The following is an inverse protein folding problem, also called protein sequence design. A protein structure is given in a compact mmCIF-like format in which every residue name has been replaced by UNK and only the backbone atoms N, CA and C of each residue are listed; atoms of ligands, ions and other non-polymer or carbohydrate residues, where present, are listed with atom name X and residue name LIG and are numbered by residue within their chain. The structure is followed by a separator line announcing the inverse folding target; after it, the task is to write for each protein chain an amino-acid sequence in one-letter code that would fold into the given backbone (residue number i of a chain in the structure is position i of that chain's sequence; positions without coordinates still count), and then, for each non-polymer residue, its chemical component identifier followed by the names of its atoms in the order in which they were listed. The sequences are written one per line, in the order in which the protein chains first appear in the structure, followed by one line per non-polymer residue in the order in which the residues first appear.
data_IF_604329553039
#
_entry.id   IF_604329553039
#
_cell.length_a   1.000
_cell.length_b   1.000
_cell.length_c   1.000
_cell.angle_alpha   90.00
_cell.angle_beta   90.00
_cell.angle_gamma   90.00
#
_symmetry.space_group_name_H-M   'P 1'
#
loop_
_entity.id
_entity.type
_entity.pdbx_description
1 polymer ?
#
# COMPACT_ATOMS: atom_id res chain seq x y z
N UNK A 1 -23.22 10.38 -4.55
CA UNK A 1 -22.51 9.99 -3.44
C UNK A 1 -21.87 11.25 -3.53
N UNK A 2 -21.22 12.08 -4.16
CA UNK A 2 -20.28 13.33 -3.89
C UNK A 2 -20.60 14.67 -4.43
N UNK A 3 -21.93 14.35 -5.45
CA UNK A 3 -22.04 15.50 -5.81
C UNK A 3 -22.52 17.35 -5.39
N UNK A 4 -21.60 17.99 -5.71
CA UNK A 4 -21.44 18.97 -4.84
C UNK A 4 -20.46 18.98 -4.32
N UNK A 5 -19.32 18.13 -4.01
CA UNK A 5 -18.28 18.09 -2.81
C UNK A 5 -17.42 18.29 -4.08
N UNK A 6 -15.62 19.09 -3.54
CA UNK A 6 -15.11 18.92 -4.20
C UNK A 6 -13.59 17.85 -3.86
N UNK A 7 -13.18 17.42 -4.15
CA UNK A 7 -12.03 16.55 -3.98
C UNK A 7 -10.61 17.33 -4.41
N UNK A 8 -9.71 17.53 -3.13
CA UNK A 8 -8.31 18.12 -3.68
C UNK A 8 -7.83 16.64 -3.49
N UNK A 9 -6.78 16.82 -5.26
CA UNK A 9 -5.52 15.29 -5.67
C UNK A 9 -4.20 16.03 -4.91
N UNK A 10 -3.50 16.44 -4.25
CA UNK A 10 -2.43 16.45 -3.80
C UNK A 10 -0.93 15.81 -4.10
N UNK A 11 -0.26 15.70 -5.40
CA UNK A 11 0.39 14.80 -5.24
C UNK A 11 2.10 15.16 -5.21
N UNK A 12 2.69 15.64 -3.77
CA UNK A 12 3.71 15.75 -3.55
C UNK A 12 4.66 14.54 -3.85
N UNK A 13 4.66 13.23 -4.61
CA UNK A 13 5.34 12.47 -4.99
C UNK A 13 4.81 12.00 -6.44
N UNK A 14 5.43 11.86 -7.71
CA UNK A 14 5.08 11.17 -8.78
C UNK A 14 4.29 9.52 -8.89
N UNK A 15 3.14 9.80 -9.21
CA UNK A 15 1.99 8.67 -9.38
C UNK A 15 1.39 8.64 -10.36
N UNK A 16 1.33 8.04 -11.23
CA UNK A 16 -0.18 8.09 -12.45
C UNK A 16 -1.11 7.10 -11.97
N UNK A 17 -0.52 5.74 -11.59
CA UNK A 17 -1.63 4.87 -11.39
C UNK A 17 -2.54 5.39 -10.26
N UNK A 18 -2.25 5.70 -9.17
CA UNK A 18 -2.79 6.22 -7.86
C UNK A 18 -3.48 7.52 -8.36
N UNK A 19 -2.96 8.60 -8.67
CA UNK A 19 -3.51 9.96 -9.46
C UNK A 19 -4.95 9.48 -9.73
N UNK A 20 -4.47 8.67 -10.79
CA UNK A 20 -5.67 8.71 -11.62
C UNK A 20 -6.63 7.97 -11.34
N UNK A 21 -6.78 6.89 -10.47
CA UNK A 21 -7.59 6.18 -9.95
C UNK A 21 -8.77 7.15 -8.79
N UNK A 22 -8.04 7.72 -7.96
CA UNK A 22 -8.74 8.63 -7.00
C UNK A 22 -9.68 9.58 -7.96
N UNK A 23 -8.84 10.33 -8.54
CA UNK A 23 -9.43 11.25 -9.76
C UNK A 23 -10.64 10.62 -10.39
N UNK A 24 -10.46 9.33 -11.00
CA UNK A 24 -11.54 8.77 -12.06
C UNK A 24 -12.75 8.37 -10.40
N UNK A 25 -12.46 8.18 -9.25
CA UNK A 25 -13.33 7.31 -8.90
C UNK A 25 -14.09 8.44 -8.34
N UNK A 26 -13.80 10.12 -7.59
CA UNK A 26 -14.31 11.25 -7.48
C UNK A 26 -15.30 11.71 -8.19
N UNK A 27 -14.56 11.93 -9.97
CA UNK A 27 -15.67 12.37 -10.93
C UNK A 27 -17.00 11.03 -10.83
N UNK A 28 -16.42 10.09 -11.47
CA UNK A 28 -17.69 8.86 -11.18
C UNK A 28 -18.67 8.54 -10.17
N UNK A 29 -18.21 9.48 -8.39
CA UNK A 29 -19.36 9.74 -7.74
C UNK A 29 -19.53 11.24 -7.68
N UNK A 30 -19.94 11.54 -8.87
CA UNK A 30 -19.80 13.36 -9.23
C UNK A 30 -19.33 14.34 -8.12
N UNK A 31 -18.03 14.37 -8.18
CA UNK A 31 -17.46 15.23 -7.48
C UNK A 31 -16.60 15.44 -8.58
N UNK A 32 -16.18 17.24 -8.09
CA UNK A 32 -14.87 17.88 -8.67
C UNK A 32 -13.66 17.66 -8.04
N UNK A 33 -13.10 17.60 -8.96
CA UNK A 33 -11.68 17.62 -8.83
C UNK A 33 -10.64 18.97 -9.27
N UNK A 34 -9.58 18.99 -7.94
CA UNK A 34 -8.46 20.48 -8.04
C UNK A 34 -7.15 19.58 -7.64
N UNK A 35 -6.28 20.02 -7.65
CA UNK A 35 -4.98 19.68 -7.20
C UNK A 35 -4.18 19.87 -8.20
N UNK A 36 -2.59 19.30 -7.85
CA UNK A 36 -1.91 19.38 -8.21
C UNK A 36 -0.77 17.79 -8.23
N UNK A 37 0.45 18.31 -9.03
CA UNK A 37 0.93 16.48 -9.22
C UNK A 37 2.74 16.91 -9.36
N UNK A 38 2.86 18.06 -9.51
CA UNK A 38 4.52 18.99 -9.37
C UNK A 38 4.70 20.24 -7.30
N UNK A 39 4.87 19.81 -6.70
CA UNK A 39 4.95 20.76 -5.77
C UNK A 39 6.05 21.98 -5.88
N UNK A 40 6.76 21.68 -7.19
CA UNK A 40 7.60 22.78 -7.88
C UNK A 40 6.96 23.53 -8.09
N UNK A 41 5.67 23.09 -8.95
CA UNK A 41 4.75 24.32 -10.00
C UNK A 41 3.93 24.86 -8.90
N UNK A 42 3.80 24.71 -7.47
CA UNK A 42 3.36 25.46 -5.77
C UNK A 42 3.70 26.35 -5.93
N UNK A 43 3.28 26.82 -4.22
CA UNK A 43 3.60 27.75 -3.78
C UNK A 43 5.09 26.99 -2.55
N UNK A 44 5.18 25.97 -2.18
CA UNK A 44 5.97 25.39 -1.02
C UNK A 44 7.67 25.45 -2.15
N UNK A 45 7.55 25.19 -3.65
CA UNK A 45 8.60 25.97 -4.08
C UNK A 45 9.10 27.40 -3.33
N UNK A 46 8.43 28.44 -2.75
CA UNK A 46 8.52 29.39 -2.23
C UNK A 46 9.00 29.79 -1.10
N UNK A 47 8.74 28.32 -0.12
CA UNK A 47 8.69 27.93 1.34
C UNK A 47 7.52 27.90 1.60
N UNK A 48 6.48 27.73 1.32
CA UNK A 48 5.12 27.27 2.00
C UNK A 48 5.61 26.23 2.39
N UNK A 49 4.97 25.76 3.71
CA UNK A 49 4.94 24.52 4.25
C UNK A 49 3.59 23.81 4.46
N UNK A 50 3.52 22.70 4.69
CA UNK A 50 2.99 21.88 4.51
C UNK A 50 1.73 22.29 4.89
N UNK A 51 1.63 22.40 6.32
CA UNK A 51 1.08 23.17 7.29
C UNK A 51 -0.05 24.08 6.04
N UNK A 52 0.61 25.25 5.71
CA UNK A 52 0.00 26.31 5.24
C UNK A 52 -0.68 25.86 3.77
N UNK A 53 0.13 25.01 3.39
CA UNK A 53 -0.71 24.43 2.07
C UNK A 53 -2.24 23.30 2.32
N UNK A 54 -1.99 22.55 3.36
CA UNK A 54 -3.27 21.51 3.78
C UNK A 54 -4.36 22.81 4.65
N UNK A 55 -4.05 23.80 5.25
CA UNK A 55 -5.25 24.41 5.58
C UNK A 55 -5.64 25.35 4.81
N UNK A 56 -4.99 25.90 3.60
CA UNK A 56 -5.34 26.53 2.26
C UNK A 56 -6.56 25.75 1.73
N UNK A 57 -5.82 24.38 0.81
CA UNK A 57 -6.66 24.01 0.54
C UNK A 57 -7.71 23.13 0.94
N UNK A 58 -7.87 23.25 2.14
CA UNK A 58 -9.13 22.72 2.97
C UNK A 58 -9.96 24.16 3.10
N UNK A 59 -9.42 25.11 2.82
CA UNK A 59 -11.04 25.98 2.70
C UNK A 59 -11.58 25.90 0.96
N UNK A 60 -10.36 25.21 -0.10
CA UNK A 60 -11.49 25.04 -1.17
C UNK A 60 -11.82 23.68 -1.53
N UNK A 61 -11.65 22.29 -0.60
CA UNK A 61 -12.27 21.25 -0.87
C UNK A 61 -12.83 20.95 0.47
N UNK A 62 -13.67 19.75 0.02
CA UNK A 62 -14.55 19.03 1.52
C UNK A 62 -13.37 17.84 1.56
N UNK A 63 -12.87 17.22 0.86
CA UNK A 63 -12.03 16.13 1.09
C UNK A 63 -10.43 16.24 0.32
N UNK A 64 -9.19 15.73 1.02
CA UNK A 64 -8.01 16.08 0.69
C UNK A 64 -7.56 14.69 0.44
N UNK A 65 -7.12 14.28 -0.79
CA UNK A 65 -6.21 12.77 -1.14
C UNK A 65 -4.77 12.99 -1.02
N UNK A 66 -4.02 12.81 -0.24
CA UNK A 66 -2.57 13.15 -0.79
C UNK A 66 -1.89 12.39 -0.81
N UNK A 67 -0.84 12.19 -1.46
CA UNK A 67 1.03 11.72 -1.68
C UNK A 67 1.84 12.16 -1.33
N UNK A 68 2.74 11.56 -0.47
CA UNK A 68 3.86 12.56 -0.19
C UNK A 68 5.06 11.86 0.39
N UNK A 69 6.25 12.19 -0.19
CA UNK A 69 7.40 11.41 -0.12
C UNK A 69 7.82 11.23 1.66
N UNK A 70 7.56 11.92 2.37
CA UNK A 70 7.95 11.90 4.04
C UNK A 70 6.80 11.05 4.31
N UNK A 71 7.30 9.92 5.37
CA UNK A 71 6.51 9.23 5.89
C UNK A 71 5.61 10.06 7.55
N UNK A 72 4.82 9.92 7.75
CA UNK A 72 4.26 10.51 8.42
C UNK A 72 3.13 11.83 8.09
N UNK A 73 3.45 12.32 6.49
CA UNK A 73 2.71 13.04 6.60
C UNK A 73 1.19 13.60 6.30
N UNK A 74 0.89 12.30 5.81
CA UNK A 74 -0.45 12.05 5.66
C UNK A 74 -1.32 12.46 7.25
N UNK A 75 -0.53 11.52 8.04
CA UNK A 75 -1.21 11.71 9.23
C UNK A 75 -0.71 13.18 10.00
N UNK A 76 0.11 13.63 9.60
CA UNK A 76 0.42 15.51 10.16
C UNK A 76 -0.57 16.35 9.56
N UNK A 77 -1.03 15.68 7.86
CA UNK A 77 -1.88 16.78 7.57
C UNK A 77 -3.33 16.34 8.04
N UNK A 78 -3.22 15.39 8.49
CA UNK A 78 -5.35 14.96 9.26
C UNK A 78 -5.26 15.32 10.75
N UNK A 79 -4.08 15.65 11.20
CA UNK A 79 -3.51 16.73 12.86
C UNK A 79 -4.53 17.84 12.24
N UNK A 80 -3.97 18.56 11.20
CA UNK A 80 -4.12 20.04 11.32
C UNK A 80 -5.31 20.40 9.96
N UNK A 81 -5.43 19.55 9.30
CA UNK A 81 -6.27 19.80 8.52
C UNK A 81 -7.97 19.70 9.05
N UNK A 82 -8.96 20.76 8.50
CA UNK A 82 -10.19 20.90 9.25
C UNK A 82 -11.29 19.87 8.05
N UNK A 83 -10.76 19.34 7.10
CA UNK A 83 -11.56 18.44 6.47
C UNK A 83 -10.64 16.70 6.23
N UNK A 84 -11.09 16.31 6.05
CA UNK A 84 -10.82 14.44 6.15
C UNK A 84 -9.63 14.55 4.76
N UNK A 85 -8.59 13.79 5.24
CA UNK A 85 -7.52 13.26 4.75
C UNK A 85 -7.46 11.61 4.26
N UNK A 86 -7.22 11.46 3.06
CA UNK A 86 -6.97 10.42 2.12
C UNK A 86 -5.58 10.23 2.41
N UNK A 87 -4.92 8.95 2.87
CA UNK A 87 -3.47 8.65 2.55
C UNK A 87 -3.52 7.93 1.22
N UNK A 88 -2.95 8.25 0.11
CA UNK A 88 -2.34 7.66 -1.03
C UNK A 88 -0.95 7.35 -1.38
N UNK A 89 -0.63 7.53 -0.07
CA UNK A 89 1.07 7.37 -0.07
C UNK A 89 2.09 7.87 0.91
N UNK A 90 2.77 7.56 1.60
CA UNK A 90 3.47 8.72 2.66
C UNK A 90 4.75 7.67 2.55
N UNK A 91 5.74 7.47 1.46
CA UNK A 91 7.01 7.34 1.21
C UNK A 91 7.43 5.85 1.60
N UNK A 92 7.95 5.15 2.66
CA UNK A 92 8.15 3.76 2.67
C UNK A 92 7.17 3.21 3.53
N UNK A 93 6.91 4.37 4.66
CA UNK A 93 6.16 3.91 5.59
C UNK A 93 4.19 2.81 4.95
N UNK A 94 3.07 3.22 4.12
CA UNK A 94 1.95 2.69 4.40
C UNK A 94 1.37 3.71 3.14
N UNK A 95 0.75 2.15 2.66
CA UNK A 95 -0.02 2.54 1.12
C UNK A 95 -1.72 1.95 1.57
N UNK A 96 -2.49 2.34 2.37
CA UNK A 96 -3.76 2.39 2.35
C UNK A 96 -4.37 1.78 1.45
N UNK A 97 -4.47 2.51 0.42
CA UNK A 97 -5.12 2.31 -1.01
C UNK A 97 -5.17 1.08 -1.56
N UNK A 98 -3.50 0.58 -1.87
CA UNK A 98 -3.27 -0.70 -2.16
C UNK A 98 -3.70 -1.65 -1.52
N UNK A 99 -4.01 -1.58 0.04
CA UNK A 99 -4.40 -2.55 0.73
C UNK A 99 -5.66 -2.52 0.54
N UNK A 100 -6.57 -1.72 0.38
CA UNK A 100 -8.28 -1.65 0.10
C UNK A 100 -8.30 -2.24 -1.57
N UNK A 101 -7.34 -1.96 -1.81
CA UNK A 101 -7.35 -2.79 -3.37
C UNK A 101 -7.55 -4.44 -3.24
N UNK A 102 -6.49 -4.65 -2.56
CA UNK A 102 -6.18 -5.89 -2.52
C UNK A 102 -7.15 -6.68 -1.96
N UNK A 103 -7.48 -6.01 -0.41
CA UNK A 103 -8.91 -6.59 0.22
C UNK A 103 -10.24 -6.57 -0.84
N UNK A 104 -10.83 -5.85 -1.84
CA UNK A 104 -11.43 -6.12 -2.95
C UNK A 104 -11.44 -6.84 -3.74
N UNK A 105 -10.23 -7.04 -4.12
CA UNK A 105 -9.88 -8.35 -5.38
C UNK A 105 -9.91 -9.36 -4.88
N UNK A 106 -9.43 -9.69 -3.17
CA UNK A 106 -9.86 -10.97 -2.69
C UNK A 106 -11.17 -11.17 -2.57
N UNK A 107 -11.94 -10.19 -2.10
CA UNK A 107 -13.31 -10.48 -1.89
C UNK A 107 -14.24 -10.59 -3.28
N UNK A 108 -13.22 -9.79 -4.38
CA UNK A 108 -14.40 -10.52 -5.51
C UNK A 108 -14.17 -11.95 -6.30
N UNK A 109 -12.58 -12.32 -5.83
CA UNK A 109 -12.19 -13.55 -6.43
C UNK A 109 -12.76 -14.60 -5.79
N UNK A 110 -12.76 -14.24 -4.31
CA UNK A 110 -12.98 -15.47 -3.39
C UNK A 110 -14.53 -15.37 -2.73
N UNK A 111 -14.93 -14.39 -3.21
CA UNK A 111 -16.89 -14.05 -2.12
C UNK A 111 -16.18 -14.24 -0.99
N UNK A 112 -15.34 -14.17 -0.42
CA UNK A 112 -14.99 -13.80 1.29
C UNK A 112 -13.71 -13.08 1.43
N UNK A 113 -13.55 -12.74 2.45
CA UNK A 113 -12.33 -12.39 3.15
C UNK A 113 -11.97 -13.79 4.32
N UNK A 114 -12.99 -13.94 5.05
CA UNK A 114 -12.66 -14.94 5.94
C UNK A 114 -11.74 -16.41 5.93
N UNK A 115 -11.09 -16.33 6.44
CA UNK A 115 -10.38 -18.03 6.94
C UNK A 115 -9.76 -18.40 5.45
N UNK A 116 -8.69 -17.73 4.85
CA UNK A 116 -8.10 -18.27 3.59
C UNK A 116 -7.05 -18.02 3.69
N UNK A 117 -6.44 -19.07 3.24
CA UNK A 117 -4.87 -19.64 2.67
C UNK A 117 -4.31 -18.65 2.04
N UNK A 118 -3.49 -17.87 2.39
CA UNK A 118 -2.88 -16.69 1.93
C UNK A 118 -1.16 -16.90 1.91
N UNK A 119 -0.92 -17.04 0.62
CA UNK A 119 0.96 -17.40 0.42
C UNK A 119 1.25 -16.01 -0.20
N UNK A 120 2.18 -15.60 0.34
CA UNK A 120 3.01 -14.22 0.10
C UNK A 120 3.98 -14.86 0.16
N UNK A 121 4.71 -14.67 -1.47
CA UNK A 121 5.70 -14.76 -2.14
C UNK A 121 6.87 -13.82 -2.88
N UNK A 122 8.01 -14.09 -2.64
CA UNK A 122 9.05 -13.09 -2.97
C UNK A 122 9.95 -12.19 -2.00
N UNK A 123 9.58 -11.35 -1.97
CA UNK A 123 10.34 -9.80 -1.11
C UNK A 123 9.63 -9.68 -0.22
N UNK A 124 9.36 -10.22 1.27
CA UNK A 124 9.07 -10.09 1.97
C UNK A 124 9.22 -9.26 2.81
N UNK A 125 10.66 -9.10 2.87
CA UNK A 125 11.47 -8.15 4.13
C UNK A 125 10.74 -6.37 3.75
N UNK A 126 10.87 -6.13 2.03
CA UNK A 126 10.94 -4.94 2.03
C UNK A 126 9.53 -4.84 1.07
N UNK A 127 8.72 -5.40 1.10
CA UNK A 127 7.29 -5.52 0.47
C UNK A 127 6.22 -4.79 1.14
N UNK A 128 6.15 -3.67 1.55
CA UNK A 128 5.37 -2.78 2.16
C UNK A 128 3.73 -2.99 2.32
N UNK A 129 3.49 -3.74 0.97
CA UNK A 129 2.13 -3.74 0.03
C UNK A 129 2.13 -5.34 1.17
N UNK A 130 3.12 -6.28 1.30
CA UNK A 130 2.60 -7.71 1.80
C UNK A 130 2.08 -7.34 3.30
N UNK A 131 3.39 -6.21 3.92
CA UNK A 131 2.95 -5.73 5.51
C UNK A 131 1.53 -5.06 5.48
N UNK A 132 1.19 -4.13 5.35
CA UNK A 132 0.07 -3.64 4.95
C UNK A 132 -1.12 -5.13 4.99
N UNK A 133 -1.45 -5.45 3.97
CA UNK A 133 -1.75 -6.43 3.32
C UNK A 133 -2.58 -7.81 4.88
N UNK A 134 -1.50 -8.36 5.51
CA UNK A 134 -1.04 -9.15 6.58
C UNK A 134 -2.17 -8.40 7.88
N UNK A 135 -1.45 -6.82 8.10
CA UNK A 135 -2.18 -6.51 9.31
C UNK A 135 -3.91 -5.79 9.03
N UNK A 136 -4.34 -5.71 7.60
CA UNK A 136 -5.25 -5.36 7.39
C UNK A 136 -6.64 -7.02 7.54
N UNK A 137 -5.41 -8.53 7.33
CA UNK A 137 -6.22 -9.51 7.25
C UNK A 137 -6.67 -9.99 8.48
N UNK A 138 -6.03 -9.28 9.64
CA UNK A 138 -6.12 -9.67 11.14
C UNK A 138 -7.31 -10.03 11.57
N UNK A 139 -8.35 -9.30 11.07
CA UNK A 139 -9.65 -8.99 11.59
C UNK A 139 -10.33 -10.41 10.86
N UNK A 140 -10.36 -11.24 9.49
CA UNK A 140 -10.21 -12.49 8.76
C UNK A 140 -10.26 -13.58 9.28
N UNK A 141 -9.84 -13.77 10.12
CA UNK A 141 -9.04 -14.91 10.38
C UNK A 141 -8.07 -15.99 9.31
N UNK A 142 -7.43 -15.21 8.91
CA UNK A 142 -6.55 -15.95 7.67
C UNK A 142 -5.55 -17.17 8.37
N UNK A 143 -4.90 -17.39 7.31
CA UNK A 143 -3.55 -18.75 7.41
C UNK A 143 -2.89 -17.89 6.47
N UNK A 144 -1.65 -17.88 7.15
CA UNK A 144 -0.44 -17.04 6.31
C UNK A 144 0.41 -17.22 5.74
N UNK A 145 0.87 -18.35 4.76
CA UNK A 145 2.33 -18.68 4.08
C UNK A 145 3.21 -18.10 3.55
N UNK A 146 4.58 -17.57 4.23
CA UNK A 146 5.70 -17.23 3.29
C UNK A 146 6.76 -17.62 3.11
N UNK A 147 6.72 -17.45 2.13
CA UNK A 147 7.38 -18.30 0.93
C UNK A 147 8.68 -17.08 0.34
N UNK A 148 9.88 -17.37 1.36
CA UNK A 148 10.81 -16.26 0.72
C UNK A 148 12.19 -16.73 0.89
N UNK A 149 12.83 -16.08 0.36
CA UNK A 149 14.72 -17.23 0.54
C UNK A 149 15.20 -16.70 1.51
N UNK A 150 16.28 -16.74 2.33
CA UNK A 150 17.02 -15.93 3.68
C UNK A 150 17.02 -15.16 3.55
N UNK A 151 17.55 -14.41 2.36
CA UNK A 151 18.15 -12.91 2.72
C UNK A 151 16.11 -12.28 2.48
N UNK A 152 15.04 -12.38 2.18
CA UNK A 152 13.95 -11.77 2.13
C UNK A 152 12.57 -11.91 2.72
N UNK A 153 13.44 -12.78 3.80
CA UNK A 153 12.13 -13.28 4.98
C UNK A 153 11.91 -12.09 5.24
N UNK A 154 9.72 -12.55 5.68
CA UNK A 154 9.10 -12.23 6.84
C UNK A 154 10.34 -11.05 8.23
N UNK A 155 10.13 -9.68 7.87
CA UNK A 155 10.71 -9.43 9.31
C UNK A 155 10.06 -9.83 10.79
N UNK A 156 10.96 -10.15 11.83
CA UNK A 156 10.48 -10.47 13.36
C UNK A 156 9.29 -9.46 13.71
N UNK A 157 9.31 -8.86 13.54
CA UNK A 157 8.28 -7.79 13.87
C UNK A 157 6.97 -7.97 13.48
N UNK A 158 6.89 -8.56 12.31
CA UNK A 158 5.65 -9.03 11.38
C UNK A 158 5.34 -10.24 12.00
N UNK A 159 6.34 -11.10 12.79
CA UNK A 159 6.31 -12.70 13.10
C UNK A 159 5.36 -12.60 14.46
N UNK A 160 5.84 -11.66 15.49
CA UNK A 160 5.40 -11.11 16.39
C UNK A 160 3.90 -10.25 16.45
N UNK A 161 4.06 -9.83 15.44
CA UNK A 161 2.42 -8.90 15.33
C UNK A 161 1.56 -10.35 15.17
N UNK A 162 1.68 -11.23 14.11
CA UNK A 162 1.09 -12.13 14.40
C UNK A 162 1.58 -13.39 15.36
N UNK A 163 1.48 -13.64 16.06
CA UNK A 163 1.80 -14.14 17.13
C UNK A 163 0.84 -13.27 18.97
N UNK A 164 1.01 -12.03 18.57
CA UNK A 164 0.36 -10.94 19.27
C UNK A 164 -1.32 -11.07 19.05
N UNK A 165 -1.48 -11.14 17.12
CA UNK A 165 -3.00 -11.16 17.20
C UNK A 165 -3.65 -11.96 16.75
N UNK A 166 -3.09 -13.02 17.41
CA UNK A 166 -3.12 -15.29 16.61
C UNK A 166 -3.51 -15.22 15.48
N UNK A 167 -2.94 -14.51 14.68
CA UNK A 167 -2.62 -14.99 13.30
C UNK A 167 -1.36 -15.99 13.09
N UNK A 168 -1.92 -16.83 12.42
CA UNK A 168 -1.82 -18.26 12.22
C UNK A 168 -0.55 -18.52 10.82
N UNK A 169 0.64 -18.89 10.83
CA UNK A 169 1.39 -18.46 10.12
C UNK A 169 2.71 -19.61 9.58
N UNK A 170 3.05 -20.03 8.40
CA UNK A 170 3.87 -20.93 8.29
C UNK A 170 4.55 -20.16 7.13
N UNK A 171 6.09 -20.79 7.69
CA UNK A 171 7.49 -20.23 6.62
C UNK A 171 7.57 -21.31 6.10
N UNK A 172 8.14 -20.68 4.47
CA UNK A 172 8.63 -21.58 3.58
C UNK A 172 9.73 -21.03 2.54
N UNK A 173 10.70 -21.95 2.21
CA UNK A 173 11.79 -21.51 1.69
C UNK A 173 11.97 -21.82 0.03
N UNK A 174 10.96 -22.97 -0.02
CA UNK A 174 10.66 -23.45 -0.90
C UNK A 174 9.42 -23.23 -1.95
N UNK A 175 9.23 -22.88 -3.37
CA UNK A 175 8.12 -22.61 -4.19
C UNK A 175 7.81 -23.88 -4.90
N UNK A 176 6.80 -24.71 -4.42
CA UNK A 176 6.13 -26.02 -4.88
C UNK A 176 4.77 -25.95 -5.24
N UNK A 177 4.47 -26.92 -6.29
CA UNK A 177 3.07 -27.14 -6.44
C UNK A 177 2.39 -27.36 -5.17
N UNK A 178 3.07 -28.58 -4.35
CA UNK A 178 2.53 -28.99 -3.37
C UNK A 178 2.18 -28.53 -2.25
N UNK A 179 3.07 -27.01 -1.73
CA UNK A 179 2.97 -26.31 -0.60
C UNK A 179 1.93 -25.34 -1.43
N UNK A 180 1.55 -24.87 -2.66
CA UNK A 180 0.76 -24.16 -3.10
C UNK A 180 -0.63 -24.77 -3.35
N UNK A 181 -0.88 -25.86 -3.16
CA UNK A 181 -2.17 -26.62 -3.42
C UNK A 181 -3.25 -26.12 -2.99
N UNK A 182 -2.89 -26.00 -1.58
CA UNK A 182 -4.34 -24.91 -0.90
C UNK A 182 -4.52 -23.47 -0.99
N UNK A 183 -3.56 -22.87 -1.78
CA UNK A 183 -3.98 -21.87 -1.96
C UNK A 183 -5.14 -20.85 -2.18
N UNK A 184 -5.68 -20.18 -1.27
CA UNK A 184 -6.50 -19.41 -2.37
C UNK A 184 -6.81 -18.41 -2.58
N UNK A 185 -5.43 -17.57 -1.75
CA UNK A 185 -4.51 -16.41 -2.66
C UNK A 185 -2.78 -16.40 -2.47
N UNK A 186 -2.78 -16.32 -4.13
CA UNK A 186 -1.39 -15.89 -4.43
C UNK A 186 -1.13 -14.75 -4.70
N UNK A 187 -0.12 -14.44 -3.66
CA UNK A 187 0.20 -12.89 -3.85
C UNK A 187 1.78 -12.41 -4.34
N UNK A 188 2.22 -12.51 -5.39
CA UNK A 188 3.41 -12.77 -5.86
C UNK A 188 4.39 -11.08 -6.18
N UNK A 189 4.93 -10.81 -4.95
CA UNK A 189 6.20 -10.02 -5.11
C UNK A 189 7.45 -9.70 -5.93
N UNK A 190 7.37 -8.55 -6.84
CA UNK A 190 8.90 -8.40 -7.56
C UNK A 190 9.82 -8.28 -6.73
N UNK A 191 11.13 -8.78 -7.01
CA UNK A 191 12.34 -8.34 -5.86
C UNK A 191 12.74 -6.95 -6.22
N UNK A 192 12.71 -6.14 -5.19
CA UNK A 192 12.96 -4.70 -5.87
C UNK A 192 14.24 -4.45 -5.59
N UNK A 193 15.00 -4.02 -6.71
CA UNK A 193 16.93 -3.66 -7.08
C UNK A 193 17.01 -2.72 -5.77
N UNK A 194 16.00 -1.48 -6.40
CA UNK A 194 16.53 -0.33 -5.71
C UNK A 194 16.55 -0.59 -4.45
N UNK A 195 16.08 -1.30 -3.46
CA UNK A 195 16.30 -1.44 -2.31
C UNK A 195 17.81 -2.49 -2.14
N UNK A 196 18.39 -3.07 -2.60
CA UNK A 196 19.83 -4.14 -2.16
C UNK A 196 20.80 -2.88 -2.50
N UNK A 197 21.81 -2.72 -1.43
CA UNK A 197 23.07 -2.13 -1.28
C UNK A 197 23.89 -2.68 -2.10
N UNK A 198 23.92 -4.03 -1.84
CA UNK A 198 24.56 -5.44 -3.02
C UNK A 198 23.97 -5.85 -3.89
N UNK A 199 24.73 -5.63 -5.05
CA UNK A 199 23.85 -6.20 -6.43
C UNK A 199 24.20 -7.48 -6.87
N UNK A 200 25.08 -7.63 -6.29
CA UNK A 200 25.91 -9.34 -5.73
C UNK A 200 24.28 -10.38 -5.20
N UNK A 201 24.04 -9.41 -3.87
CA UNK A 201 22.71 -10.37 -3.31
C UNK A 201 21.62 -9.79 -4.16
N UNK A 202 21.51 -9.16 -5.14
CA UNK A 202 20.30 -8.99 -5.95
C UNK A 202 20.10 -10.09 -6.94
N UNK A 203 21.29 -10.16 -7.62
CA UNK A 203 21.42 -11.32 -8.84
C UNK A 203 21.02 -12.60 -8.07
N UNK A 204 21.20 -13.13 -7.15
CA UNK A 204 21.20 -14.23 -6.55
C UNK A 204 19.60 -14.45 -6.10
N UNK A 205 18.89 -14.11 -5.55
CA UNK A 205 17.29 -13.56 -5.59
C UNK A 205 16.08 -13.27 -6.46
N UNK A 206 16.73 -12.52 -7.61
CA UNK A 206 15.90 -11.82 -8.60
C UNK A 206 14.91 -12.70 -9.53
N UNK A 207 15.35 -14.00 -9.61
CA UNK A 207 14.32 -15.03 -10.27
C UNK A 207 14.06 -16.26 -9.54
N UNK A 208 14.50 -16.21 -8.35
CA UNK A 208 14.19 -17.22 -7.55
C UNK A 208 12.87 -18.08 -7.41
N UNK A 209 11.74 -17.45 -7.66
CA UNK A 209 9.69 -17.09 -7.53
C UNK A 209 9.67 -16.92 -9.20
N UNK A 210 10.02 -17.47 -9.95
CA UNK A 210 8.91 -17.28 -11.19
C UNK A 210 7.93 -18.46 -11.45
N UNK A 211 6.59 -18.19 -11.75
CA UNK A 211 5.36 -18.24 -11.93
C UNK A 211 5.43 -18.80 -13.51
N UNK A 212 5.58 -20.21 -13.56
CA UNK A 212 5.63 -20.80 -15.05
C UNK A 212 3.82 -20.97 -15.37
N UNK A 213 3.60 -21.12 -16.46
CA UNK A 213 2.60 -21.40 -17.22
C UNK A 213 2.47 -23.20 -17.44
#
# INVERSE_FOLDING_TARGET
LLQGKVVATLFFEPSTRTRLSFETAANRLGARVIGFTDPKATSSSKGETLKDTIMMVSSYADIIVMRHYLEGAARYASEVAPVPIVNAGDGANQHPSQTMLDLYSIYKTQGTLENLNIFLVGDLKYGRTVHSLLMAMRHFNPTFHFIAPDELKMPEEYKLYCKEHQIKYIEHTEFTEEIIADADILYMTRVQRERFTDLMEYERVKDVYILHN
#
